data_IF_441933297605
#
_entry.id   IF_441933297605
#
_cell.length_a   1.000
_cell.length_b   1.000
_cell.length_c   1.000
_cell.angle_alpha   90.00
_cell.angle_beta   90.00
_cell.angle_gamma   90.00
#
_symmetry.space_group_name_H-M   'P 1'
#
loop_
_entity.id
_entity.type
_entity.pdbx_description
1 polymer ?
#
# COMPACT_ATOMS: atom_id res chain seq x y z
N UNK A 1 -17.80 -26.25 -6.94
CA UNK A 1 -16.34 -25.55 -5.72
C UNK A 1 -16.42 -24.16 -5.48
N UNK A 2 -16.81 -23.60 -4.31
CA UNK A 2 -16.60 -22.25 -4.51
C UNK A 2 -15.38 -21.47 -4.28
N UNK A 3 -14.61 -20.89 -5.40
CA UNK A 3 -13.17 -20.64 -5.21
C UNK A 3 -13.51 -19.58 -4.16
N UNK A 4 -12.15 -19.63 -3.76
CA UNK A 4 -11.56 -18.82 -2.64
C UNK A 4 -12.10 -17.59 -3.07
N UNK A 5 -12.36 -16.63 -1.97
CA UNK A 5 -12.23 -14.67 -2.10
C UNK A 5 -10.66 -14.04 -2.10
N UNK A 6 -10.48 -13.42 -2.83
CA UNK A 6 -9.41 -12.82 -3.11
C UNK A 6 -9.52 -11.64 -2.21
N UNK A 7 -8.27 -11.09 -1.32
CA UNK A 7 -7.92 -9.81 -0.84
C UNK A 7 -6.96 -9.64 -1.35
N UNK A 8 -6.89 -8.22 -1.59
CA UNK A 8 -5.94 -7.32 -2.12
C UNK A 8 -4.96 -6.29 -0.66
N UNK A 9 -3.95 -6.80 0.04
CA UNK A 9 -3.62 -5.81 1.09
C UNK A 9 -2.35 -4.93 -0.21
N UNK A 10 -2.64 -3.16 -0.06
CA UNK A 10 -1.73 -2.56 -0.71
C UNK A 10 -1.04 -2.06 0.58
N UNK A 11 0.35 -1.74 0.15
CA UNK A 11 0.70 -1.07 1.39
C UNK A 11 2.60 -0.27 0.56
N UNK A 12 2.41 0.79 1.30
CA UNK A 12 3.56 1.71 1.33
C UNK A 12 4.67 1.92 2.44
N UNK A 13 6.15 1.59 2.17
CA UNK A 13 6.38 1.40 3.03
C UNK A 13 7.70 2.29 3.29
N UNK A 14 6.74 3.97 3.75
CA UNK A 14 7.50 4.98 3.88
C UNK A 14 6.94 5.11 5.53
N UNK A 15 7.83 4.96 6.34
CA UNK A 15 8.45 4.50 7.71
C UNK A 15 7.91 3.41 8.39
N UNK A 16 8.60 3.75 9.31
CA UNK A 16 8.94 1.77 9.94
C UNK A 16 8.22 1.15 10.75
N UNK A 17 7.06 0.59 10.45
CA UNK A 17 5.77 0.31 10.82
C UNK A 17 4.51 -0.05 9.29
N UNK A 18 4.64 0.34 8.48
CA UNK A 18 3.70 -0.45 7.51
C UNK A 18 3.56 -1.82 6.74
N UNK A 19 5.02 -2.24 6.31
CA UNK A 19 5.40 -3.68 6.13
C UNK A 19 4.72 -4.40 7.14
N UNK A 20 5.31 -4.06 8.74
CA UNK A 20 4.72 -4.92 9.79
C UNK A 20 3.16 -4.79 10.06
N UNK A 21 2.58 -3.91 9.89
CA UNK A 21 1.08 -4.13 10.21
C UNK A 21 0.43 -4.63 8.80
N UNK A 22 0.45 -4.46 7.77
CA UNK A 22 0.25 -5.05 6.71
C UNK A 22 0.37 -6.55 6.52
N UNK A 23 1.38 -7.20 7.03
CA UNK A 23 1.59 -8.79 7.46
C UNK A 23 1.19 -8.93 8.40
N UNK A 24 1.09 -7.88 9.50
CA UNK A 24 0.30 -8.59 10.74
C UNK A 24 -1.62 -9.37 10.26
N UNK A 25 -1.96 -8.07 9.49
CA UNK A 25 -3.58 -8.11 9.03
C UNK A 25 -3.54 -8.94 8.18
N UNK A 26 -2.54 -9.31 7.32
CA UNK A 26 -2.74 -10.74 6.13
C UNK A 26 -2.70 -11.63 7.19
N UNK A 27 -1.76 -11.88 7.73
CA UNK A 27 -1.42 -13.50 8.96
C UNK A 27 -2.88 -13.25 9.56
N UNK A 28 -3.61 -11.99 10.32
CA UNK A 28 -4.92 -12.27 11.04
C UNK A 28 -5.90 -12.55 10.47
N UNK A 29 -5.81 -12.26 9.00
CA UNK A 29 -7.43 -12.88 8.19
C UNK A 29 -6.38 -14.55 7.85
N UNK A 30 -5.73 -14.85 7.49
CA UNK A 30 -5.26 -16.34 6.91
C UNK A 30 -5.54 -17.29 8.56
N UNK A 31 -5.45 -16.73 9.44
CA UNK A 31 -5.84 -17.72 10.67
C UNK A 31 -7.04 -17.62 10.91
N UNK A 32 -8.09 -16.75 10.81
CA UNK A 32 -9.42 -17.28 10.36
C UNK A 32 -10.06 -17.64 9.25
N UNK A 33 -9.47 -17.57 8.00
CA UNK A 33 -10.37 -17.46 6.59
C UNK A 33 -9.03 -18.54 5.68
N UNK A 34 -8.14 -19.16 5.97
CA UNK A 34 -7.42 -19.56 5.01
C UNK A 34 -7.90 -20.64 4.00
N UNK A 35 -8.89 -21.22 4.49
CA UNK A 35 -9.47 -22.17 3.64
C UNK A 35 -10.33 -21.63 3.05
N UNK A 36 -10.84 -20.40 3.05
CA UNK A 36 -12.02 -19.75 1.90
C UNK A 36 -11.04 -18.53 1.64
N UNK A 37 -10.09 -17.88 1.51
CA UNK A 37 -9.66 -16.92 1.23
C UNK A 37 -8.23 -16.67 1.06
N UNK A 38 -7.64 -16.44 -0.36
CA UNK A 38 -6.54 -15.97 -0.31
C UNK A 38 -6.13 -14.46 -0.31
N UNK A 39 -5.20 -14.34 -0.09
CA UNK A 39 -4.69 -12.87 0.67
C UNK A 39 -3.11 -12.30 -0.02
N UNK A 40 -3.26 -11.34 -0.52
CA UNK A 40 -1.63 -10.86 -1.57
C UNK A 40 -1.50 -9.65 -0.87
N UNK A 41 -0.50 -9.32 -0.73
CA UNK A 41 0.39 -7.83 -0.16
C UNK A 41 1.15 -7.85 -1.21
N UNK A 42 0.94 -6.53 -1.52
CA UNK A 42 2.02 -5.85 -2.53
C UNK A 42 1.99 -4.37 -2.12
N UNK A 43 3.09 -3.88 -2.80
CA UNK A 43 3.57 -2.61 -2.49
C UNK A 43 3.54 -2.14 -4.27
N UNK A 44 2.84 -1.04 -4.61
CA UNK A 44 3.26 -1.07 -5.84
C UNK A 44 4.34 -0.19 -6.11
N UNK A 45 4.83 0.34 -5.06
CA UNK A 45 6.27 1.47 -5.31
C UNK A 45 7.80 0.46 -5.61
N UNK A 46 7.21 -0.78 -5.08
CA UNK A 46 8.02 -1.73 -5.57
C UNK A 46 8.15 -2.20 -6.90
N UNK A 47 7.50 -1.93 -7.52
CA UNK A 47 7.01 -2.32 -8.95
C UNK A 47 8.50 -1.69 -9.88
N UNK A 48 9.32 -2.13 -10.92
CA UNK A 48 10.36 -1.68 -11.71
C UNK A 48 9.80 -0.24 -12.31
N UNK A 49 8.58 -0.17 -13.29
CA UNK A 49 7.83 0.61 -14.14
C UNK A 49 7.47 1.82 -13.61
N UNK A 50 7.53 1.50 -11.69
CA UNK A 50 6.86 3.02 -10.91
C UNK A 50 7.89 4.13 -11.02
N UNK A 51 7.45 5.18 -11.43
CA UNK A 51 8.42 6.49 -11.88
C UNK A 51 9.66 6.39 -10.68
N UNK A 52 10.60 6.77 -10.37
CA UNK A 52 11.47 6.84 -9.27
C UNK A 52 11.18 7.67 -8.02
N UNK A 53 10.86 9.29 -8.17
CA UNK A 53 10.50 10.09 -7.37
C UNK A 53 8.91 9.68 -6.51
N UNK A 54 8.31 8.41 -6.84
CA UNK A 54 7.45 7.69 -5.97
C UNK A 54 8.14 6.89 -5.22
N UNK A 55 8.82 5.76 -5.77
CA UNK A 55 10.15 4.76 -4.98
C UNK A 55 10.54 5.40 -3.74
N UNK A 56 11.07 6.98 -4.22
CA UNK A 56 11.94 7.60 -3.27
C UNK A 56 11.48 8.13 -2.16
N UNK A 57 9.90 8.22 -1.70
CA UNK A 57 9.19 9.05 -0.97
C UNK A 57 8.98 7.74 0.11
N UNK A 58 9.62 6.16 0.16
CA UNK A 58 9.48 5.52 0.99
C UNK A 58 10.92 5.55 2.04
N UNK A 59 11.67 5.96 1.41
CA UNK A 59 12.95 6.01 2.22
C UNK A 59 13.07 8.00 2.59
N UNK A 60 12.38 8.76 2.15
CA UNK A 60 13.06 10.16 2.29
C UNK A 60 11.40 10.52 2.42
N UNK A 61 10.36 9.93 3.35
CA UNK A 61 9.38 10.67 3.26
C UNK A 61 9.68 11.68 4.41
N UNK A 62 10.28 11.97 5.29
CA UNK A 62 10.52 12.96 6.41
C UNK A 62 10.65 14.29 5.68
N UNK A 63 11.50 13.83 4.38
CA UNK A 63 12.44 15.23 3.54
C UNK A 63 11.44 15.53 2.41
N UNK A 64 10.50 14.52 1.80
CA UNK A 64 9.99 15.37 0.83
C UNK A 64 8.52 16.00 1.66
N UNK A 65 7.96 15.08 2.66
CA UNK A 65 7.07 16.05 3.54
C UNK A 65 7.06 17.59 4.11
N UNK A 66 8.57 17.66 3.87
CA UNK A 66 9.05 19.24 4.62
C UNK A 66 9.76 19.70 3.14
N UNK A 67 10.00 19.50 2.24
CA UNK A 67 10.41 20.02 1.30
C UNK A 67 9.53 19.89 -0.27
N UNK A 68 8.62 19.16 -0.12
CA UNK A 68 7.60 19.10 -1.32
C UNK A 68 6.14 18.74 -1.11
N UNK A 69 5.57 19.76 -0.29
CA UNK A 69 4.16 19.97 0.26
C UNK A 69 3.01 20.08 -0.86
N UNK A 70 3.46 20.20 -2.12
CA UNK A 70 2.76 20.32 -3.60
C UNK A 70 2.94 18.44 -3.90
N UNK A 71 3.35 17.86 -3.98
CA UNK A 71 3.20 16.49 -3.84
C UNK A 71 2.37 15.72 -2.77
N UNK A 72 2.80 16.19 -1.63
CA UNK A 72 1.75 15.37 -0.70
C UNK A 72 0.47 16.12 -0.75
N UNK A 73 -0.11 17.27 -1.19
CA UNK A 73 -1.37 17.97 -1.43
C UNK A 73 -1.52 17.52 -2.88
N UNK A 74 -1.25 16.98 -3.90
CA UNK A 74 -1.42 16.61 -5.07
C UNK A 74 -1.73 14.67 -4.67
N UNK A 75 -1.28 13.91 -3.71
CA UNK A 75 -1.50 13.09 -3.15
C UNK A 75 -2.97 12.78 -3.03
N UNK A 76 -3.26 13.69 -1.94
CA UNK A 76 -4.22 14.00 -1.41
C UNK A 76 -5.25 14.32 -2.00
N UNK A 77 -5.21 15.25 -2.94
CA UNK A 77 -6.87 15.58 -4.12
C UNK A 77 -6.67 14.04 -4.70
N UNK A 78 -5.71 13.79 -5.47
CA UNK A 78 -5.83 12.36 -6.13
C UNK A 78 -6.92 11.41 -4.86
N UNK A 79 -6.23 11.20 -3.89
CA UNK A 79 -7.13 10.51 -3.00
C UNK A 79 -8.43 10.94 -2.64
N UNK A 80 -8.95 11.99 -2.61
CA UNK A 80 -10.11 12.53 -2.31
C UNK A 80 -11.10 12.75 -3.67
N UNK A 81 -10.90 12.22 -4.71
CA UNK A 81 -11.44 12.50 -6.02
C UNK A 81 -12.40 10.55 -5.42
N UNK A 82 -13.16 10.71 -5.62
CA UNK A 82 -14.46 9.78 -6.43
C UNK A 82 -13.41 8.60 -7.31
N UNK A 83 -13.53 7.58 -6.55
CA UNK A 83 -12.76 6.34 -7.16
C UNK A 83 -13.99 6.12 -8.78
N UNK A 84 -13.33 6.24 -9.81
CA UNK A 84 -14.37 6.20 -11.19
C UNK A 84 -15.26 4.84 -10.97
N UNK A 85 -16.06 5.13 -11.34
CA UNK A 85 -17.17 3.41 -11.54
C UNK A 85 -17.21 3.83 -12.70
#
# INVERSE_FOLDING_TARGET
MDSKKRALILTADAGFGHRSAANAVRDAILDKYAEQMTVELLNPLDEPTTPSFLRDTQSDYDKYVKHVPELYQLGYEASDNLIPT
#
